data_IF_411164995314
#
_entry.id   IF_411164995314
#
_cell.length_a   1.000
_cell.length_b   1.000
_cell.length_c   1.000
_cell.angle_alpha   90.00
_cell.angle_beta   90.00
_cell.angle_gamma   90.00
#
_symmetry.space_group_name_H-M   'P 1'
#
loop_
_entity.id
_entity.type
_entity.pdbx_description
1 polymer ?
#
# COMPACT_ATOMS: atom_id res chain seq x y z
N UNK A 1 -24.77 6.06 75.52
CA UNK A 1 -24.43 5.13 77.29
C UNK A 1 -24.43 3.64 77.20
N UNK A 2 -23.41 3.08 77.77
CA UNK A 2 -22.89 0.94 77.88
C UNK A 2 -23.54 0.64 76.62
N UNK A 3 -22.08 -0.08 76.03
CA UNK A 3 -21.07 -1.59 76.09
C UNK A 3 -22.81 -2.12 76.18
N UNK A 4 -23.12 -3.46 75.36
CA UNK A 4 -22.89 -4.66 75.74
C UNK A 4 -22.28 -5.77 74.89
N UNK A 5 -21.56 -6.49 74.84
CA UNK A 5 -21.11 -7.21 74.37
C UNK A 5 -21.72 -9.05 74.23
N UNK A 6 -22.34 -9.83 73.44
CA UNK A 6 -22.92 -11.09 73.48
C UNK A 6 -22.21 -11.79 72.10
N UNK A 7 -21.63 -13.03 72.50
CA UNK A 7 -20.77 -13.94 71.79
C UNK A 7 -21.84 -14.85 71.27
N UNK A 8 -21.45 -15.37 69.94
CA UNK A 8 -22.35 -16.64 69.74
C UNK A 8 -21.03 -17.42 68.41
N UNK A 9 -20.22 -18.79 69.06
CA UNK A 9 -19.87 -19.47 68.11
C UNK A 9 -20.67 -19.86 67.11
N UNK A 10 -20.53 -20.29 66.24
CA UNK A 10 -20.94 -21.01 65.44
C UNK A 10 -19.83 -21.45 64.54
N UNK A 11 -19.63 -22.96 64.65
CA UNK A 11 -19.59 -24.13 63.01
C UNK A 11 -17.90 -23.93 62.75
N UNK A 12 -17.24 -24.97 62.49
CA UNK A 12 -16.23 -25.42 61.84
C UNK A 12 -16.77 -26.23 60.77
N UNK A 13 -16.25 -25.50 59.63
CA UNK A 13 -16.34 -26.58 58.42
C UNK A 13 -14.76 -26.66 57.97
N UNK A 14 -14.86 -27.48 57.50
CA UNK A 14 -13.18 -28.05 57.08
C UNK A 14 -12.81 -27.67 55.90
N UNK A 15 -11.81 -27.30 55.76
CA UNK A 15 -10.73 -26.69 54.66
C UNK A 15 -10.19 -28.37 54.01
N UNK A 16 -10.51 -27.93 52.78
CA UNK A 16 -9.33 -28.26 51.55
C UNK A 16 -9.13 -27.96 51.04
N UNK A 17 -7.41 -28.50 50.99
CA UNK A 17 -6.55 -27.68 50.18
C UNK A 17 -6.69 -27.05 49.10
N UNK A 18 -6.09 -26.20 48.63
CA UNK A 18 -6.25 -25.08 46.95
C UNK A 18 -5.43 -26.11 46.51
N UNK A 19 -5.40 -26.82 45.27
CA UNK A 19 -4.44 -27.41 44.50
C UNK A 19 -4.17 -25.60 43.59
N UNK A 20 -3.14 -25.36 44.09
CA UNK A 20 -1.80 -24.24 43.40
C UNK A 20 -1.96 -24.70 41.46
N UNK A 21 -2.98 -24.11 40.70
CA UNK A 21 -3.03 -24.26 39.42
C UNK A 21 -1.63 -23.01 39.11
N UNK A 22 -0.53 -24.25 38.12
CA UNK A 22 0.35 -24.05 38.09
C UNK A 22 -0.25 -22.83 36.54
N UNK A 23 0.22 -21.52 36.50
CA UNK A 23 0.42 -20.64 35.73
C UNK A 23 1.37 -21.31 34.58
N UNK A 24 0.77 -21.41 33.42
CA UNK A 24 1.82 -21.92 32.04
C UNK A 24 1.28 -20.59 32.01
N UNK A 25 2.24 -19.98 32.06
CA UNK A 25 3.11 -18.91 31.45
C UNK A 25 3.13 -19.29 29.98
N UNK A 26 2.16 -18.43 28.72
CA UNK A 26 2.01 -18.04 27.73
C UNK A 26 3.87 -17.60 27.28
N UNK A 27 4.08 -18.49 26.71
CA UNK A 27 5.80 -17.82 26.50
C UNK A 27 5.50 -16.99 24.78
N UNK A 28 5.18 -16.28 25.14
CA UNK A 28 5.02 -14.84 24.09
C UNK A 28 6.32 -15.08 23.90
N UNK A 29 6.46 -15.79 22.46
CA UNK A 29 7.52 -15.90 21.36
C UNK A 29 7.48 -14.56 20.55
N UNK A 30 8.79 -13.39 21.91
CA UNK A 30 9.03 -12.13 21.14
C UNK A 30 9.97 -12.47 20.29
N UNK A 31 9.48 -12.69 18.76
CA UNK A 31 10.93 -12.72 17.69
C UNK A 31 9.57 -12.41 16.57
N UNK A 32 8.64 -11.25 16.24
CA UNK A 32 7.92 -10.92 14.77
C UNK A 32 8.93 -10.37 14.21
N UNK A 33 9.13 -10.52 13.13
CA UNK A 33 9.76 -9.83 12.05
C UNK A 33 9.51 -8.60 12.03
N UNK A 34 10.19 -7.36 11.48
CA UNK A 34 10.07 -5.57 11.43
C UNK A 34 8.73 -5.90 10.37
N UNK A 35 7.60 -5.30 10.49
CA UNK A 35 6.49 -4.77 10.15
C UNK A 35 7.05 -3.71 8.77
N UNK A 36 6.07 -3.27 7.84
CA UNK A 36 7.12 -2.49 6.59
C UNK A 36 7.57 -1.20 7.22
N UNK A 37 6.75 -0.54 7.99
CA UNK A 37 6.68 0.95 8.74
C UNK A 37 7.67 0.52 9.46
N UNK A 38 8.14 -0.55 10.10
CA UNK A 38 9.22 -0.08 11.24
C UNK A 38 10.20 -0.81 10.29
N UNK A 39 10.29 -1.18 8.89
CA UNK A 39 11.27 -1.50 8.27
C UNK A 39 11.98 -0.40 7.32
N UNK A 40 10.19 0.98 7.00
CA UNK A 40 10.52 1.69 6.41
C UNK A 40 11.63 2.56 7.51
N UNK A 41 10.36 3.09 8.69
CA UNK A 41 11.37 3.90 9.69
C UNK A 41 13.26 4.01 9.67
N UNK A 42 13.69 2.31 9.91
CA UNK A 42 14.86 2.23 9.79
C UNK A 42 15.99 2.79 8.58
N UNK A 43 15.35 2.43 7.76
CA UNK A 43 15.88 2.37 5.95
C UNK A 43 16.19 4.40 5.65
N UNK A 44 15.07 5.04 6.61
CA UNK A 44 15.05 6.82 6.84
C UNK A 44 16.43 7.31 7.08
N UNK A 45 16.92 7.05 7.71
CA UNK A 45 18.19 7.68 8.57
C UNK A 45 19.39 7.68 7.12
N UNK A 46 19.77 6.61 6.77
CA UNK A 46 20.43 6.30 6.06
C UNK A 46 20.54 6.98 4.65
N UNK A 47 19.30 7.10 4.08
CA UNK A 47 18.61 7.83 3.17
C UNK A 47 18.74 9.43 3.26
N UNK A 48 18.54 9.55 4.51
CA UNK A 48 18.34 11.35 4.85
C UNK A 48 19.87 11.32 4.71
N UNK A 49 20.88 10.77 5.16
CA UNK A 49 22.41 11.33 5.26
C UNK A 49 22.82 11.52 3.82
N UNK A 50 22.39 10.45 2.98
CA UNK A 50 23.19 10.28 1.14
C UNK A 50 22.26 11.65 1.20
N UNK A 51 20.83 12.12 1.08
CA UNK A 51 20.93 12.69 0.23
C UNK A 51 21.30 14.60 0.78
N UNK A 52 21.93 14.05 2.38
CA UNK A 52 22.81 15.66 2.55
C UNK A 52 24.06 15.80 1.79
N UNK A 53 24.68 14.44 1.51
CA UNK A 53 25.88 14.03 1.19
C UNK A 53 25.75 14.59 -0.92
N UNK A 54 24.29 13.93 -1.23
CA UNK A 54 24.46 14.97 -2.75
C UNK A 54 24.07 16.35 -2.53
N UNK A 55 23.65 16.94 -1.75
CA UNK A 55 22.92 18.29 -1.47
C UNK A 55 24.27 18.94 -1.02
N UNK A 56 25.71 18.45 -0.84
CA UNK A 56 26.95 19.48 -0.60
C UNK A 56 27.33 19.33 -2.03
N UNK A 57 26.53 18.61 -3.47
CA UNK A 57 26.97 18.81 -4.46
C UNK A 57 26.25 19.56 -5.68
N UNK A 58 25.68 20.43 -4.97
CA UNK A 58 24.36 21.06 -5.44
C UNK A 58 24.31 21.99 -6.62
N UNK A 59 26.02 22.70 -6.78
CA UNK A 59 26.61 23.70 -7.75
C UNK A 59 27.21 22.68 -9.15
N UNK A 60 26.95 21.38 -8.90
CA UNK A 60 26.98 20.59 -10.15
C UNK A 60 26.18 20.72 -11.46
N UNK A 61 26.85 20.63 -12.15
CA UNK A 61 26.62 20.76 -13.89
C UNK A 61 25.73 18.93 -13.92
N UNK A 62 24.55 18.90 -13.98
CA UNK A 62 24.00 17.41 -14.47
C UNK A 62 23.67 17.36 -16.25
N UNK A 63 23.37 18.15 -16.72
CA UNK A 63 23.28 18.52 -17.88
C UNK A 63 23.12 20.05 -18.56
N UNK A 64 22.84 19.60 -19.76
CA UNK A 64 22.25 21.61 -20.42
C UNK A 64 20.79 21.64 -20.87
N UNK A 65 20.31 22.81 -20.66
CA UNK A 65 18.84 22.98 -20.90
C UNK A 65 19.02 23.68 -22.61
N UNK A 66 18.22 23.31 -23.43
CA UNK A 66 18.39 23.75 -25.17
C UNK A 66 16.63 23.88 -24.99
N UNK A 67 16.74 25.03 -26.45
CA UNK A 67 15.29 25.18 -26.58
C UNK A 67 14.27 24.16 -27.16
N UNK A 68 15.30 23.29 -27.51
CA UNK A 68 14.31 21.80 -27.98
C UNK A 68 13.48 20.92 -26.70
N UNK A 69 14.38 21.31 -25.34
CA UNK A 69 13.99 20.52 -24.11
C UNK A 69 12.65 21.38 -23.71
N UNK A 70 12.66 22.97 -23.75
CA UNK A 70 10.85 23.55 -23.44
C UNK A 70 10.23 23.03 -24.02
N UNK A 71 10.56 23.20 -25.03
CA UNK A 71 9.39 22.76 -26.49
C UNK A 71 8.46 21.40 -26.48
N UNK A 72 9.39 20.82 -25.99
CA UNK A 72 9.37 19.26 -26.31
C UNK A 72 9.01 18.87 -25.23
N UNK A 73 8.62 18.89 -24.16
CA UNK A 73 7.89 18.54 -22.65
C UNK A 73 8.99 18.04 -21.96
N UNK A 74 10.09 18.67 -21.96
CA UNK A 74 11.53 17.96 -20.98
C UNK A 74 12.23 17.08 -21.52
N UNK A 75 11.92 16.58 -23.01
CA UNK A 75 12.46 15.10 -23.46
C UNK A 75 14.21 15.32 -22.77
N UNK A 76 14.77 14.87 -22.52
CA UNK A 76 15.65 14.07 -22.26
C UNK A 76 16.82 15.29 -21.31
N UNK A 77 16.03 15.67 -20.26
CA UNK A 77 16.41 16.41 -19.30
C UNK A 77 16.53 15.40 -17.66
N UNK A 78 17.23 15.41 -17.44
CA UNK A 78 17.20 14.73 -16.07
C UNK A 78 16.75 15.98 -14.88
N UNK A 79 15.33 16.18 -14.64
CA UNK A 79 14.84 17.26 -14.34
C UNK A 79 14.14 16.83 -12.43
N UNK A 80 14.32 15.48 -12.20
CA UNK A 80 13.55 15.12 -10.87
C UNK A 80 14.37 13.86 -10.33
N UNK A 81 13.74 13.78 -8.94
CA UNK A 81 14.10 12.32 -8.92
C UNK A 81 13.34 11.43 -7.70
N UNK A 82 13.56 9.81 -8.58
CA UNK A 82 12.68 9.25 -8.29
C UNK A 82 13.66 7.78 -7.66
N UNK A 83 13.39 7.40 -6.91
CA UNK A 83 14.35 6.06 -5.91
C UNK A 83 13.84 5.13 -6.82
N UNK A 84 13.28 4.39 -6.32
CA UNK A 84 12.59 2.91 -6.07
C UNK A 84 12.97 1.94 -7.70
N UNK A 85 12.99 3.09 -8.68
CA UNK A 85 13.36 2.88 -10.29
C UNK A 85 14.42 3.15 -11.25
N UNK A 86 15.33 2.20 -11.93
CA UNK A 86 15.39 3.76 -13.06
C UNK A 86 15.73 2.56 -14.27
N UNK A 87 15.42 2.75 -15.22
CA UNK A 87 16.20 2.67 -16.62
C UNK A 87 16.62 2.64 -17.18
N UNK A 88 17.46 1.28 -17.08
CA UNK A 88 18.68 0.73 -18.02
C UNK A 88 18.77 1.07 -19.60
N UNK A 89 19.20 1.76 -20.60
CA UNK A 89 19.58 2.06 -21.57
C UNK A 89 19.44 0.63 -22.63
N UNK A 90 19.93 -0.05 -21.99
CA UNK A 90 20.09 -1.99 -22.50
C UNK A 90 19.75 -3.00 -22.10
N UNK A 91 19.40 -2.92 -20.65
CA UNK A 91 18.87 -4.17 -19.60
C UNK A 91 17.14 -3.54 -19.08
N UNK A 92 16.91 -2.63 -20.06
CA UNK A 92 15.05 -1.84 -19.43
C UNK A 92 15.12 -1.32 -17.87
N UNK A 93 14.14 -1.68 -16.99
CA UNK A 93 13.77 -1.27 -15.88
C UNK A 93 14.44 -2.13 -14.95
N UNK A 94 14.93 -1.52 -13.70
CA UNK A 94 15.46 -1.71 -12.74
C UNK A 94 14.92 -1.48 -11.05
N UNK A 95 14.75 -2.17 -10.11
CA UNK A 95 14.22 -2.04 -9.37
C UNK A 95 14.96 -1.90 -7.73
N UNK A 96 15.43 -0.65 -7.39
CA UNK A 96 16.57 -1.10 -6.77
C UNK A 96 17.89 -1.79 -7.20
N UNK A 97 17.93 -1.67 -8.57
CA UNK A 97 19.28 -2.39 -9.16
C UNK A 97 18.91 -3.30 -9.63
N UNK A 98 17.37 -4.14 -9.27
CA UNK A 98 17.45 -5.45 -9.89
C UNK A 98 16.66 -5.72 -10.88
N UNK A 99 17.16 -6.57 -11.99
CA UNK A 99 16.35 -6.77 -13.50
C UNK A 99 15.01 -7.33 -12.78
N UNK A 100 14.40 -7.62 -13.61
CA UNK A 100 12.71 -8.68 -13.63
C UNK A 100 12.93 -9.49 -13.16
N UNK A 101 14.13 -10.60 -13.97
CA UNK A 101 14.15 -11.60 -13.60
C UNK A 101 14.92 -12.03 -11.89
N UNK A 102 15.86 -11.18 -11.86
CA UNK A 102 15.74 -11.38 -10.23
C UNK A 102 14.82 -10.82 -9.46
N UNK A 103 14.22 -9.99 -9.52
CA UNK A 103 12.65 -10.14 -8.66
C UNK A 103 11.74 -11.28 -9.11
N UNK A 104 11.85 -11.70 -9.90
CA UNK A 104 11.28 -13.52 -10.31
C UNK A 104 11.78 -14.27 -9.26
N UNK A 105 13.01 -14.16 -8.94
CA UNK A 105 13.42 -15.29 -8.49
C UNK A 105 13.56 -15.05 -6.74
N UNK A 106 13.70 -13.80 -6.66
CA UNK A 106 14.20 -13.35 -5.30
C UNK A 106 12.57 -13.13 -4.47
N UNK A 107 11.71 -12.26 -4.90
CA UNK A 107 10.52 -11.70 -4.31
C UNK A 107 9.39 -13.01 -3.96
N UNK A 108 9.18 -13.15 -2.74
CA UNK A 108 8.61 -13.78 -2.15
C UNK A 108 6.72 -14.50 -3.41
N UNK A 109 6.57 -15.66 -3.52
CA UNK A 109 5.39 -15.49 -4.27
C UNK A 109 3.92 -15.76 -2.88
N UNK A 110 2.95 -16.43 -3.66
CA UNK A 110 1.70 -16.89 -3.34
C UNK A 110 1.68 -17.69 -2.39
N UNK A 111 0.59 -18.27 -1.79
CA UNK A 111 0.26 -19.53 -1.05
C UNK A 111 0.17 -20.63 -2.26
N UNK A 112 -0.35 -20.71 -3.16
CA UNK A 112 -0.36 -20.94 -4.49
C UNK A 112 0.20 -20.61 -5.74
N UNK A 113 0.59 -21.22 -7.09
CA UNK A 113 1.27 -20.10 -8.18
C UNK A 113 2.87 -20.01 -7.79
N UNK A 114 3.17 -19.51 -9.31
CA UNK A 114 4.82 -19.54 -9.20
C UNK A 114 5.31 -17.78 -9.49
N UNK A 115 4.01 -17.00 -9.85
CA UNK A 115 4.92 -15.72 -9.61
C UNK A 115 5.04 -14.41 -8.63
N UNK A 116 5.75 -13.76 -8.80
CA UNK A 116 6.22 -12.83 -7.84
C UNK A 116 4.68 -11.81 -7.25
N UNK A 117 4.84 -11.40 -5.94
CA UNK A 117 3.54 -10.91 -5.27
C UNK A 117 3.82 -9.05 -5.46
N UNK A 118 2.70 -8.88 -5.98
CA UNK A 118 2.77 -7.24 -6.20
C UNK A 118 2.88 -6.46 -4.70
N UNK A 119 3.08 -6.80 -3.39
CA UNK A 119 3.20 -6.48 -2.33
C UNK A 119 4.45 -6.72 -1.74
N UNK A 120 4.60 -7.88 -2.39
CA UNK A 120 6.54 -8.11 -2.05
C UNK A 120 7.44 -7.00 -3.43
N UNK A 121 6.75 -6.80 -4.49
CA UNK A 121 7.43 -5.32 -5.41
C UNK A 121 7.51 -4.37 -4.63
N UNK A 122 6.11 -3.97 -3.74
CA UNK A 122 5.61 -2.53 -2.77
C UNK A 122 7.15 -2.65 -1.35
N UNK A 123 7.12 -3.35 -0.85
CA UNK A 123 8.03 -3.79 -0.11
C UNK A 123 9.79 -3.42 -1.17
N UNK A 124 10.09 -3.83 -1.55
CA UNK A 124 11.01 -3.84 -2.68
C UNK A 124 11.74 -2.40 -2.61
N UNK A 125 9.77 -1.68 -3.35
CA UNK A 125 10.25 -0.28 -3.93
C UNK A 125 10.54 0.51 -2.56
N UNK A 126 9.78 0.63 -1.39
CA UNK A 126 9.32 1.39 -0.51
C UNK A 126 11.11 0.88 0.16
N UNK A 127 11.82 0.07 0.59
CA UNK A 127 12.82 -0.17 1.51
C UNK A 127 13.89 -0.44 0.96
N UNK A 128 13.74 -0.82 0.00
CA UNK A 128 15.25 -0.99 -1.14
C UNK A 128 15.81 -2.89 -0.45
N UNK A 129 14.98 -3.46 0.21
CA UNK A 129 14.86 -4.67 0.58
C UNK A 129 14.42 -5.93 0.29
N UNK A 130 14.53 -7.01 0.34
CA UNK A 130 13.71 -8.22 -0.41
C UNK A 130 13.25 -8.62 0.86
N UNK A 131 11.65 -8.80 1.14
CA UNK A 131 11.07 -9.08 2.45
C UNK A 131 11.05 -10.77 2.22
N UNK A 132 10.82 -11.11 3.33
CA UNK A 132 10.86 -12.70 4.02
C UNK A 132 8.98 -13.22 3.50
N UNK A 133 9.12 -14.17 3.25
CA UNK A 133 8.09 -14.87 2.79
C UNK A 133 6.86 -14.25 4.16
N UNK A 134 7.68 -14.83 5.42
CA UNK A 134 6.57 -13.82 6.81
C UNK A 134 6.48 -12.48 6.79
N UNK A 135 7.01 -12.00 6.41
CA UNK A 135 6.81 -10.52 6.46
C UNK A 135 5.57 -10.25 5.25
N UNK A 136 5.68 -10.74 4.13
CA UNK A 136 4.84 -10.54 2.69
C UNK A 136 3.59 -11.25 3.54
N UNK A 137 3.45 -12.17 4.19
CA UNK A 137 1.86 -12.38 4.67
C UNK A 137 1.37 -11.50 5.72
N UNK A 138 2.32 -11.22 6.37
CA UNK A 138 1.58 -9.97 7.62
C UNK A 138 1.52 -9.03 6.69
N UNK A 139 2.18 -8.76 6.14
CA UNK A 139 1.40 -7.76 4.60
C UNK A 139 0.40 -7.92 4.07
N UNK A 140 -0.10 -8.68 3.97
CA UNK A 140 -0.87 -9.04 2.55
C UNK A 140 -2.43 -9.47 3.33
N UNK A 141 -2.19 -10.22 4.73
CA UNK A 141 -3.35 -9.50 5.89
C UNK A 141 -3.69 -8.38 6.44
N UNK A 142 -2.82 -7.14 6.63
CA UNK A 142 -2.77 -6.07 6.43
C UNK A 142 -3.76 -5.00 5.76
N UNK A 143 -3.29 -5.18 4.26
CA UNK A 143 -3.75 -4.82 3.18
C UNK A 143 -5.44 -5.66 2.64
N UNK A 144 -5.40 -6.87 3.02
CA UNK A 144 -6.96 -6.97 3.21
C UNK A 144 -8.01 -6.41 4.15
N UNK A 145 -7.43 -6.79 5.55
CA UNK A 145 -7.58 -6.01 6.91
C UNK A 145 -8.14 -4.25 5.99
N UNK A 146 -7.61 -3.81 5.88
CA UNK A 146 -7.80 -2.23 4.97
C UNK A 146 -8.60 -1.77 3.71
N UNK A 147 -8.83 -3.01 3.27
CA UNK A 147 -9.49 -3.16 1.98
C UNK A 147 -10.63 -3.15 1.99
N UNK A 148 -11.84 -2.70 3.16
CA UNK A 148 -13.42 -2.22 3.12
C UNK A 148 -12.91 -0.85 2.74
N UNK A 149 -13.88 -0.16 1.54
CA UNK A 149 -14.32 1.32 1.22
C UNK A 149 -15.13 1.39 2.17
N UNK A 150 -15.37 2.89 2.50
CA UNK A 150 -16.50 3.66 3.20
C UNK A 150 -18.25 3.63 2.08
N UNK A 151 -19.03 3.48 3.07
CA UNK A 151 -20.07 3.34 2.24
C UNK A 151 -20.48 4.88 1.35
N UNK A 152 -20.35 5.41 1.45
CA UNK A 152 -20.44 6.84 0.77
C UNK A 152 -19.46 6.47 -0.71
N UNK A 153 -18.58 6.17 -0.75
CA UNK A 153 -17.98 5.75 -1.97
C UNK A 153 -18.40 4.50 -2.77
N UNK A 154 -18.86 3.85 -1.88
CA UNK A 154 -20.05 2.66 -2.38
C UNK A 154 -21.22 2.99 -3.50
N UNK A 155 -21.80 3.91 -2.64
CA UNK A 155 -23.00 4.49 -3.33
C UNK A 155 -22.78 5.68 -4.29
N UNK A 156 -21.44 6.23 -4.57
CA UNK A 156 -20.99 6.83 -5.79
C UNK A 156 -21.10 6.02 -6.33
N UNK A 157 -19.96 5.11 -6.49
CA UNK A 157 -19.51 3.88 -7.60
C UNK A 157 -20.94 3.23 -8.20
N UNK A 158 -22.00 2.99 -7.54
CA UNK A 158 -23.15 2.71 -7.92
C UNK A 158 -24.29 3.50 -8.70
N UNK A 159 -24.01 4.87 -8.20
CA UNK A 159 -24.79 6.07 -8.99
C UNK A 159 -23.79 6.44 -10.15
N UNK A 160 -22.87 6.32 -10.98
CA UNK A 160 -22.38 6.75 -11.74
C UNK A 160 -23.09 6.17 -13.21
N UNK A 161 -23.10 7.13 -13.96
CA UNK A 161 -23.99 6.75 -15.37
C UNK A 161 -23.25 5.10 -16.08
N UNK A 162 -23.91 4.40 -16.81
CA UNK A 162 -23.02 3.33 -17.25
C UNK A 162 -22.36 3.38 -18.23
N UNK A 163 -22.10 4.79 -19.20
CA UNK A 163 -21.07 5.34 -20.03
C UNK A 163 -19.78 6.05 -19.82
N UNK A 164 -20.02 6.25 -18.37
CA UNK A 164 -18.82 6.96 -17.60
C UNK A 164 -18.09 6.04 -17.61
N UNK A 165 -16.39 6.58 -18.49
CA UNK A 165 -15.64 6.04 -18.45
C UNK A 165 -14.54 5.78 -17.58
N UNK A 166 -14.33 3.72 -17.34
CA UNK A 166 -13.93 3.52 -16.26
C UNK A 166 -12.77 4.30 -15.42
N UNK A 167 -11.79 4.61 -16.13
CA UNK A 167 -10.57 5.88 -15.70
C UNK A 167 -11.15 6.58 -14.66
N UNK A 168 -12.13 7.55 -15.34
CA UNK A 168 -12.88 8.53 -14.54
C UNK A 168 -13.84 8.02 -13.40
N UNK A 169 -14.50 7.09 -13.05
CA UNK A 169 -14.87 6.43 -12.08
C UNK A 169 -13.94 6.30 -11.08
N UNK A 170 -12.59 5.66 -11.55
CA UNK A 170 -11.85 4.85 -10.70
C UNK A 170 -10.93 6.85 -10.03
N UNK A 171 -10.72 7.32 -10.49
CA UNK A 171 -10.34 8.64 -10.22
C UNK A 171 -10.98 9.64 -9.28
N UNK A 172 -12.62 9.70 -9.84
CA UNK A 172 -13.17 10.14 -8.69
C UNK A 172 -13.35 9.37 -7.19
N UNK A 173 -13.32 8.23 -7.38
CA UNK A 173 -13.45 6.99 -6.04
C UNK A 173 -11.79 7.68 -5.00
N UNK A 174 -11.05 7.18 -5.92
CA UNK A 174 -9.56 7.60 -5.19
C UNK A 174 -9.69 9.05 -4.48
N UNK A 175 -9.96 9.89 -5.16
CA UNK A 175 -10.08 11.85 -4.89
C UNK A 175 -11.33 11.67 -3.43
N UNK A 176 -12.30 10.64 -3.47
CA UNK A 176 -13.19 10.84 -2.81
C UNK A 176 -12.51 10.49 -0.88
N UNK A 177 -12.02 8.94 -1.31
CA UNK A 177 -11.28 8.75 -0.06
C UNK A 177 -10.70 9.68 0.55
N UNK A 178 -9.89 10.85 -0.17
CA UNK A 178 -9.66 11.88 0.58
C UNK A 178 -9.88 12.70 1.99
N UNK A 179 -11.26 12.18 2.29
CA UNK A 179 -12.23 12.25 3.57
C UNK A 179 -11.52 11.47 4.55
N UNK A 180 -10.33 9.91 4.34
CA UNK A 180 -10.43 9.73 5.31
C UNK A 180 -8.78 9.81 5.81
N UNK A 181 -8.31 10.92 4.94
CA UNK A 181 -6.54 11.07 4.99
C UNK A 181 -6.23 11.69 6.38
N UNK A 182 -5.52 10.31 6.95
CA UNK A 182 -4.50 10.98 8.04
C UNK A 182 -3.72 12.23 7.76
N UNK A 183 -2.59 12.19 6.79
CA UNK A 183 -2.33 12.94 6.51
C UNK A 183 -2.68 14.65 6.27
N UNK A 184 -3.98 14.49 5.58
CA UNK A 184 -4.51 16.46 5.74
C UNK A 184 -5.10 16.88 6.99
N UNK A 185 -6.04 15.75 7.64
CA UNK A 185 -6.33 15.95 8.93
C UNK A 185 -5.30 16.42 10.24
N UNK A 186 -3.75 15.26 9.93
CA UNK A 186 -2.88 16.29 10.79
C UNK A 186 -1.63 17.16 10.89
N UNK A 187 -2.01 17.07 9.31
CA UNK A 187 -1.40 18.73 8.67
C UNK A 187 -2.26 20.10 9.04
N UNK A 188 -3.23 20.10 8.91
CA UNK A 188 -4.25 20.93 10.08
C UNK A 188 -4.15 20.93 10.99
N UNK A 189 -3.89 20.23 11.89
CA UNK A 189 -3.85 20.19 13.33
C UNK A 189 -2.47 20.28 13.53
N UNK A 190 -1.35 21.35 12.58
CA UNK A 190 0.02 21.84 13.00
C UNK A 190 1.02 20.23 13.67
N UNK A 191 1.07 19.12 12.25
CA UNK A 191 2.15 17.98 12.40
C UNK A 191 3.54 18.96 11.98
N UNK A 192 4.87 18.35 12.47
CA UNK A 192 6.15 18.42 12.32
C UNK A 192 6.62 17.61 11.41
N UNK A 193 7.15 18.61 9.87
CA UNK A 193 7.37 18.20 9.06
C UNK A 193 8.28 17.12 9.17
N UNK A 194 9.01 17.04 10.09
CA UNK A 194 10.29 15.58 10.15
C UNK A 194 9.16 14.35 10.29
N UNK A 195 7.87 14.61 10.76
CA UNK A 195 7.11 13.28 10.27
C UNK A 195 5.83 13.58 9.64
N UNK A 196 5.88 13.69 8.61
CA UNK A 196 5.29 13.73 7.55
C UNK A 196 4.83 12.50 6.32
N UNK A 197 5.86 12.04 6.94
CA UNK A 197 5.97 10.34 5.85
C UNK A 197 5.06 9.49 6.71
N UNK A 198 4.94 9.49 8.23
CA UNK A 198 4.01 8.43 9.05
C UNK A 198 2.82 8.72 8.72
N UNK A 199 1.76 9.73 8.86
CA UNK A 199 0.73 9.75 7.94
C UNK A 199 0.16 9.57 6.81
N UNK A 200 1.95 9.79 5.75
CA UNK A 200 1.60 9.83 4.23
C UNK A 200 1.81 8.09 4.13
N UNK A 201 2.62 7.44 4.67
CA UNK A 201 2.44 6.13 4.32
C UNK A 201 1.45 5.41 5.05
N UNK A 202 0.41 5.80 6.21
CA UNK A 202 -0.58 5.53 6.63
C UNK A 202 -1.68 5.43 5.40
N UNK A 203 -1.64 6.47 4.58
CA UNK A 203 -2.42 6.47 4.04
C UNK A 203 -2.40 6.11 2.55
N UNK A 204 -1.07 5.99 2.33
CA UNK A 204 -0.61 5.29 0.97
C UNK A 204 -1.30 3.63 1.05
N UNK A 205 -0.66 2.94 2.38
CA UNK A 205 -1.75 1.88 2.62
C UNK A 205 -2.81 1.83 2.51
N UNK A 206 -3.43 2.63 3.29
CA UNK A 206 -5.16 2.51 3.00
C UNK A 206 -5.72 2.92 1.37
N UNK A 207 -4.93 3.45 0.85
CA UNK A 207 -4.91 3.26 -0.55
C UNK A 207 -5.12 2.39 -0.83
N UNK A 208 -3.80 1.63 -1.19
CA UNK A 208 -3.27 0.47 -1.76
C UNK A 208 -4.37 -0.50 -1.38
N UNK A 209 -4.75 -0.65 0.26
CA UNK A 209 -5.66 -1.87 -0.01
C UNK A 209 -6.92 -1.67 -0.61
N UNK A 210 -7.41 -0.81 -0.87
CA UNK A 210 -8.84 -0.29 -1.27
C UNK A 210 -8.55 -0.24 -3.00
N UNK A 211 -8.14 -0.27 -3.34
CA UNK A 211 -7.67 -0.08 -4.93
C UNK A 211 -8.85 -1.29 -5.49
N UNK A 212 -7.95 -2.57 -4.98
CA UNK A 212 -9.09 -3.67 -5.57
C UNK A 212 -10.79 -3.19 -5.70
N UNK A 213 -10.59 -3.24 -4.90
CA UNK A 213 -12.03 -3.54 -4.09
C UNK A 213 -13.23 -2.39 -4.86
N UNK A 214 -12.11 -1.05 -5.74
CA UNK A 214 -12.93 -0.01 -6.26
C UNK A 214 -13.25 -0.18 -7.57
N UNK A 215 -11.50 -0.99 -8.31
CA UNK A 215 -11.63 -1.07 -9.42
C UNK A 215 -12.59 -2.17 -9.71
N UNK A 216 -12.68 -3.52 -8.41
CA UNK A 216 -13.73 -4.14 -8.95
C UNK A 216 -15.01 -4.19 -9.03
N UNK A 217 -15.33 -2.81 -8.71
CA UNK A 217 -16.70 -2.26 -8.06
C UNK A 217 -16.93 -1.51 -9.92
N UNK A 218 -16.50 -0.85 -10.38
CA UNK A 218 -16.18 -0.58 -11.44
C UNK A 218 -16.36 -1.14 -12.61
N UNK A 219 -15.87 -2.53 -12.37
CA UNK A 219 -15.53 -3.63 -13.60
C UNK A 219 -17.00 -4.70 -13.61
N UNK A 220 -17.45 -4.33 -12.03
CA UNK A 220 -19.09 -5.34 -12.10
C UNK A 220 -20.02 -4.05 -12.80
N UNK A 221 -20.04 -2.94 -11.77
CA UNK A 221 -20.89 -2.09 -12.54
C UNK A 221 -21.26 -1.46 -13.92
N UNK A 222 -20.31 -1.94 -14.53
CA UNK A 222 -19.54 -1.77 -15.94
C UNK A 222 -20.22 -2.78 -17.23
N UNK A 223 -19.70 -3.83 -16.77
CA UNK A 223 -19.18 -4.47 -17.51
C UNK A 223 -20.22 -6.05 -17.13
N UNK A 224 -20.72 -5.99 -15.83
CA UNK A 224 -21.54 -7.14 -15.36
C UNK A 224 -22.75 -6.98 -14.66
N UNK A 225 -23.49 -6.09 -14.65
CA UNK A 225 -24.59 -5.42 -14.86
C UNK A 225 -25.12 -5.03 -13.43
N UNK A 226 -23.97 -4.73 -12.78
CA UNK A 226 -23.92 -4.01 -10.93
C UNK A 226 -24.20 -4.84 -10.02
N UNK A 227 -24.54 -4.34 -9.09
CA UNK A 227 -25.21 -5.10 -8.12
C UNK A 227 -23.28 -5.62 -6.90
N UNK A 228 -24.07 -6.69 -5.90
CA UNK A 228 -22.75 -7.18 -5.22
C UNK A 228 -21.57 -7.59 -6.00
N UNK A 229 -20.07 -7.30 -5.45
CA UNK A 229 -18.87 -8.05 -5.77
C UNK A 229 -19.48 -9.56 -5.51
N UNK A 230 -18.87 -10.57 -6.50
CA UNK A 230 -18.62 -11.68 -6.95
C UNK A 230 -17.94 -12.58 -5.18
N UNK A 231 -17.46 -11.86 -4.95
CA UNK A 231 -16.46 -12.28 -3.60
C UNK A 231 -16.35 -11.06 -2.84
N UNK A 232 -16.13 -11.61 -0.72
CA UNK A 232 -15.39 -10.40 -0.12
C UNK A 232 -13.97 -11.07 -0.18
N UNK A 233 -13.15 -10.40 0.61
CA UNK A 233 -12.02 -9.98 0.58
C UNK A 233 -11.73 -11.18 1.90
N UNK A 234 -10.70 -12.03 1.67
CA UNK A 234 -10.17 -13.26 2.50
C UNK A 234 -8.83 -12.95 2.69
N UNK A 235 -8.92 -12.72 4.23
CA UNK A 235 -7.63 -12.01 4.90
C UNK A 235 -6.49 -13.50 4.91
N UNK A 236 -6.62 -14.81 4.51
CA UNK A 236 -5.47 -15.64 4.36
C UNK A 236 -5.09 -15.27 2.86
N UNK A 237 -5.39 -14.96 1.91
CA UNK A 237 -4.69 -14.59 0.22
C UNK A 237 -4.37 -12.84 0.22
N UNK A 238 -3.32 -13.63 -0.89
CA UNK A 238 -2.41 -12.19 -1.48
C UNK A 238 -3.76 -11.20 -1.96
N UNK A 239 -2.68 -9.76 -2.56
CA UNK A 239 -3.73 -8.61 -3.08
C UNK A 239 -4.09 -9.03 -3.85
N UNK A 240 -3.75 -9.83 -4.94
CA UNK A 240 -3.54 -10.37 -5.84
C UNK A 240 -4.79 -11.24 -6.34
N UNK A 241 -4.89 -12.23 -5.52
CA UNK A 241 -6.02 -13.01 -5.67
C UNK A 241 -7.49 -12.58 -5.00
N UNK A 242 -7.46 -11.51 -4.42
CA UNK A 242 -8.32 -11.17 -3.68
C UNK A 242 -9.13 -9.98 -5.03
N UNK A 243 -8.08 -9.11 -5.45
CA UNK A 243 -8.61 -8.66 -6.22
C UNK A 243 -9.56 -9.21 -8.06
N UNK A 244 -8.36 -10.56 -7.58
CA UNK A 244 -9.22 -11.67 -8.82
C UNK A 244 -10.49 -12.23 -8.36
N UNK A 245 -10.53 -12.51 -7.62
CA UNK A 245 -11.92 -13.46 -6.50
C UNK A 245 -13.21 -12.27 -6.97
N UNK A 246 -12.61 -10.94 -6.57
CA UNK A 246 -14.04 -9.97 -6.53
C UNK A 246 -14.03 -9.57 -8.30
N UNK A 247 -13.43 -10.23 -9.12
CA UNK A 247 -13.90 -10.44 -10.40
C UNK A 247 -14.42 -11.43 -10.99
N UNK A 248 -14.33 -12.05 -10.37
CA UNK A 248 -15.41 -13.33 -10.39
C UNK A 248 -14.49 -14.09 -11.01
N UNK A 249 -13.03 -14.35 -10.28
CA UNK A 249 -11.90 -15.26 -10.96
C UNK A 249 -11.31 -15.55 -9.64
N UNK A 250 -12.21 -15.77 -8.57
CA UNK A 250 -11.75 -16.60 -7.63
C UNK A 250 -11.01 -18.43 -7.65
N UNK A 251 -10.96 -18.94 -6.35
CA UNK A 251 -10.76 -20.53 -6.26
C UNK A 251 -9.75 -21.00 -7.20
N UNK A 252 -9.62 -22.47 -7.07
CA UNK A 252 -8.31 -23.13 -7.74
C UNK A 252 -8.59 -23.10 -9.28
N UNK A 253 -9.72 -23.42 -9.82
CA UNK A 253 -10.17 -23.33 -11.11
C UNK A 253 -8.98 -22.20 -12.06
N UNK A 254 -9.13 -20.82 -10.95
CA UNK A 254 -8.40 -19.55 -11.92
C UNK A 254 -7.29 -19.38 -11.49
N UNK A 255 -6.01 -20.22 -11.06
CA UNK A 255 -5.27 -20.37 -10.43
C UNK A 255 -4.41 -19.57 -11.75
N UNK A 256 -4.10 -19.87 -12.83
CA UNK A 256 -3.30 -19.65 -13.90
C UNK A 256 -3.57 -18.25 -13.88
N UNK A 257 -4.91 -17.32 -13.91
CA UNK A 257 -5.25 -16.22 -14.26
C UNK A 257 -5.30 -15.15 -12.78
N UNK A 258 -4.72 -16.17 -11.18
CA UNK A 258 -4.21 -14.84 -10.36
C UNK A 258 -2.67 -15.10 -10.30
N UNK A 259 -2.39 -16.34 -10.94
CA UNK A 259 -0.69 -15.49 -10.84
C UNK A 259 -0.33 -14.71 -12.55
N UNK A 260 -1.04 -14.24 -13.56
CA UNK A 260 -1.27 -13.47 -14.53
C UNK A 260 -1.04 -12.02 -13.81
N UNK A 261 -2.38 -11.87 -12.86
CA UNK A 261 -2.76 -11.13 -12.08
C UNK A 261 -1.46 -10.27 -11.31
N UNK A 262 -0.98 -10.96 -10.44
CA UNK A 262 0.22 -11.21 -9.62
C UNK A 262 1.40 -10.22 -10.40
N UNK A 263 2.03 -10.98 -11.50
CA UNK A 263 3.18 -10.73 -12.62
C UNK A 263 2.24 -9.44 -13.49
N UNK A 264 1.33 -9.08 -13.33
CA UNK A 264 0.58 -7.69 -14.36
C UNK A 264 1.12 -6.60 -13.33
N UNK A 265 0.33 -7.10 -12.55
CA UNK A 265 0.37 -5.84 -11.31
C UNK A 265 1.81 -5.69 -10.87
N UNK A 266 2.92 -6.54 -10.25
CA UNK A 266 4.24 -6.50 -10.09
C UNK A 266 5.34 -5.66 -11.25
N UNK A 267 4.88 -5.77 -12.17
CA UNK A 267 5.50 -5.26 -13.03
C UNK A 267 5.28 -3.83 -13.74
N UNK A 268 3.74 -3.84 -13.90
CA UNK A 268 3.33 -2.36 -13.59
C UNK A 268 3.35 -1.19 -12.86
N UNK A 269 4.18 -1.67 -11.33
CA UNK A 269 3.98 -0.57 -10.55
C UNK A 269 5.02 0.29 -10.37
N UNK A 270 5.69 0.03 -11.22
CA UNK A 270 6.60 1.43 -11.02
C UNK A 270 7.94 1.18 -12.38
N UNK A 271 7.90 2.51 -13.04
CA UNK A 271 8.30 2.86 -14.26
C UNK A 271 9.14 3.74 -14.51
N UNK A 272 10.14 4.68 -13.63
CA UNK A 272 10.82 5.70 -13.33
C UNK A 272 9.87 6.51 -13.11
N UNK A 273 9.93 8.08 -12.43
CA UNK A 273 9.45 9.31 -12.01
C UNK A 273 8.60 9.76 -13.15
N UNK A 274 9.25 10.23 -14.41
CA UNK A 274 8.99 10.56 -15.87
C UNK A 274 8.01 10.37 -16.35
N UNK A 275 6.93 9.19 -16.50
CA UNK A 275 5.97 8.72 -17.10
C UNK A 275 4.99 9.68 -16.44
N UNK A 276 4.16 10.22 -16.92
CA UNK A 276 2.81 10.99 -16.75
C UNK A 276 2.03 10.71 -15.63
N UNK A 277 1.63 9.58 -14.96
CA UNK A 277 1.07 9.16 -14.16
C UNK A 277 1.96 9.40 -12.74
N UNK A 278 3.37 9.52 -12.73
CA UNK A 278 3.86 9.06 -11.64
C UNK A 278 4.46 10.85 -11.60
N UNK A 279 4.89 11.50 -12.82
CA UNK A 279 5.31 13.18 -12.65
C UNK A 279 3.87 13.77 -11.51
N UNK A 280 2.61 13.42 -12.10
CA UNK A 280 1.55 14.29 -11.20
C UNK A 280 1.17 13.86 -10.48
N UNK A 281 1.43 12.17 -10.13
CA UNK A 281 1.46 12.04 -8.44
C UNK A 281 2.65 12.95 -7.56
N UNK A 282 3.56 12.92 -8.09
CA UNK A 282 4.54 13.63 -7.54
C UNK A 282 4.83 15.02 -7.64
N UNK A 283 4.22 15.34 -8.37
CA UNK A 283 4.14 17.45 -8.55
C UNK A 283 2.76 17.59 -7.40
N UNK A 284 1.71 16.93 -7.91
CA UNK A 284 0.62 17.31 -6.82
C UNK A 284 0.92 16.89 -5.40
N UNK A 285 1.57 15.89 -4.91
CA UNK A 285 1.90 16.08 -3.68
C UNK A 285 3.28 16.65 -3.50
N UNK A 286 3.74 17.39 -3.78
CA UNK A 286 5.00 18.29 -3.83
C UNK A 286 4.26 19.64 -2.65
N UNK A 287 2.98 19.81 -3.54
CA UNK A 287 1.87 20.73 -2.78
C UNK A 287 1.67 20.21 -1.12
N UNK A 288 2.13 19.54 -1.16
CA UNK A 288 1.00 18.22 0.29
C UNK A 288 0.07 17.97 0.05
N UNK A 289 -0.82 18.07 -0.52
CA UNK A 289 -1.72 17.06 -1.08
C UNK A 289 -1.40 15.31 -0.74
N UNK A 290 -2.55 15.31 0.04
CA UNK A 290 -2.29 13.69 0.51
C UNK A 290 -2.03 12.87 -0.72
N UNK A 291 -1.86 11.20 -0.07
CA UNK A 291 -1.59 10.68 -1.01
C UNK A 291 -2.85 10.01 -1.89
N UNK A 292 -4.12 10.18 -1.77
CA UNK A 292 -5.80 10.01 -2.18
C UNK A 292 -5.70 10.80 -3.53
N UNK A 293 -5.63 12.16 -2.80
CA UNK A 293 -5.37 13.49 -4.06
C UNK A 293 -4.46 13.22 -5.18
N UNK A 294 -2.86 13.01 -4.81
CA UNK A 294 -1.98 12.91 -5.66
C UNK A 294 -2.41 11.48 -5.91
N UNK A 295 -2.66 10.30 -5.81
CA UNK A 295 -2.69 9.56 -6.78
C UNK A 295 -3.76 9.35 -7.66
N UNK A 296 -5.05 10.32 -7.27
CA UNK A 296 -5.85 10.53 -8.23
C UNK A 296 -5.74 11.51 -9.72
N UNK A 297 -4.97 12.23 -9.61
CA UNK A 297 -4.38 13.22 -10.29
C UNK A 297 -3.60 12.21 -11.14
N UNK A 298 -2.66 11.73 -10.91
CA UNK A 298 -1.96 10.32 -11.57
C UNK A 298 -2.47 9.43 -12.29
N UNK A 299 -4.16 9.04 -12.00
CA UNK A 299 -5.21 8.48 -12.67
C UNK A 299 -5.67 9.22 -13.50
N UNK A 300 -5.72 10.70 -13.41
CA UNK A 300 -6.18 11.31 -14.41
C UNK A 300 -5.10 11.18 -15.71
N UNK A 301 -4.00 11.68 -15.53
CA UNK A 301 -2.54 11.53 -16.34
C UNK A 301 -2.40 10.11 -16.87
N UNK A 302 -2.60 9.19 -16.50
CA UNK A 302 -2.89 7.09 -16.59
C UNK A 302 -3.53 7.00 -17.96
N UNK A 303 -5.28 8.03 -17.92
CA UNK A 303 -6.25 8.16 -18.63
C UNK A 303 -5.61 8.90 -20.23
N UNK A 304 -4.92 9.28 -19.95
CA UNK A 304 -4.60 10.16 -21.68
C UNK A 304 -4.03 8.94 -22.72
N UNK A 305 -4.46 9.35 -23.64
CA UNK A 305 -4.65 8.48 -24.86
C UNK A 305 -3.20 8.12 -25.09
N UNK A 306 -2.03 8.55 -24.87
CA UNK A 306 -0.20 8.88 -25.07
C UNK A 306 0.36 8.04 -23.93
N UNK A 307 -0.87 7.25 -22.88
CA UNK A 307 0.11 7.01 -21.82
C UNK A 307 -0.55 5.54 -21.98
N UNK A 308 -1.48 5.13 -20.99
CA UNK A 308 -2.17 3.74 -20.64
C UNK A 308 -3.62 3.80 -21.10
#
# INVERSE_FOLDING_TARGET
MALNLTTSRRALGSLKPLTRAAFVGARGYATAEPDLKATLREAIPAKRELLKKVKAHANKTIGEVKVENTLGGMRGLKAMVWEGSVLDANEGIRFHGRTIKDCQKELPKGKTGTEMLPEAMFWLLLTGQVPSTNQIRVFSRELAEKAQIPEFVAKMLDNFPKDLHPMTQFAMAVSALNYESKFAKAYEQGLNKADYWEPTFDDCISLLAKLPTIAAKIYQNSYRGGGALPAEVDLEQDWSYNFAAMLGKGGKENENFQDLLRLYLALHGDHEGGNVSAHATHLVGSALSDPFLSYSAGLQGLAGPLHG
#
